data_IF_041221440625
#
_entry.id   IF_041221440625
#
_cell.length_a   1.000
_cell.length_b   1.000
_cell.length_c   1.000
_cell.angle_alpha   90.00
_cell.angle_beta   90.00
_cell.angle_gamma   90.00
#
_symmetry.space_group_name_H-M   'P 1'
#
loop_
_entity.id
_entity.type
_entity.pdbx_description
1 polymer ?
#
# COMPACT_ATOMS: atom_id res chain seq x y z
N UNK A 1 7.24 -48.68 -6.53
CA UNK A 1 7.94 -47.44 -7.60
C UNK A 1 6.59 -47.06 -8.69
N UNK A 2 5.49 -47.74 -8.89
CA UNK A 2 4.47 -47.11 -9.65
C UNK A 2 3.99 -45.86 -8.89
N UNK A 3 3.30 -46.14 -7.88
CA UNK A 3 2.75 -45.50 -6.35
C UNK A 3 3.64 -44.21 -6.40
N UNK A 4 4.67 -44.17 -6.57
CA UNK A 4 5.52 -42.85 -6.12
C UNK A 4 5.42 -42.06 -6.95
N UNK A 5 5.33 -42.77 -8.69
CA UNK A 5 5.73 -42.02 -10.15
C UNK A 5 4.21 -41.62 -10.18
N UNK A 6 2.92 -41.88 -9.84
CA UNK A 6 1.99 -41.37 -9.53
C UNK A 6 1.39 -40.06 -8.87
N UNK A 7 2.37 -40.21 -7.81
CA UNK A 7 2.30 -39.57 -6.46
C UNK A 7 3.60 -38.21 -6.97
N UNK A 8 4.21 -38.30 -7.55
CA UNK A 8 5.01 -36.86 -8.36
C UNK A 8 4.41 -36.71 -9.21
N UNK A 9 4.00 -37.55 -10.29
CA UNK A 9 3.07 -36.82 -11.23
C UNK A 9 1.80 -35.90 -10.98
N UNK A 10 1.30 -35.70 -9.51
CA UNK A 10 -0.04 -35.62 -9.42
C UNK A 10 0.71 -34.52 -8.96
N UNK A 11 1.85 -34.50 -7.85
CA UNK A 11 2.62 -33.32 -7.43
C UNK A 11 3.09 -31.96 -8.37
N UNK A 12 3.27 -32.73 -9.64
CA UNK A 12 3.67 -31.76 -10.55
C UNK A 12 2.67 -30.74 -11.13
N UNK A 13 1.59 -31.94 -11.36
CA UNK A 13 0.27 -30.99 -11.55
C UNK A 13 0.01 -29.93 -10.94
N UNK A 14 -0.62 -30.04 -9.65
CA UNK A 14 -0.83 -29.42 -8.11
C UNK A 14 0.11 -28.30 -8.48
N UNK A 15 1.17 -28.61 -8.68
CA UNK A 15 2.54 -27.64 -8.48
C UNK A 15 2.69 -26.42 -10.04
N UNK A 16 1.97 -26.87 -10.83
CA UNK A 16 1.99 -25.94 -12.24
C UNK A 16 0.99 -25.71 -12.24
N UNK A 17 -0.51 -26.07 -11.65
CA UNK A 17 -1.92 -25.33 -11.89
C UNK A 17 -1.68 -24.21 -10.72
N UNK A 18 -0.98 -24.04 -9.48
CA UNK A 18 -0.36 -23.44 -8.53
C UNK A 18 0.50 -22.01 -8.93
N UNK A 19 1.44 -22.48 -9.92
CA UNK A 19 2.18 -21.65 -10.40
C UNK A 19 1.51 -21.04 -11.46
N UNK A 20 0.63 -21.45 -11.54
CA UNK A 20 -0.10 -20.69 -13.43
C UNK A 20 -1.18 -19.31 -12.18
N UNK A 21 -2.19 -20.12 -11.76
CA UNK A 21 -2.97 -19.28 -10.98
C UNK A 21 -2.26 -18.33 -10.07
N UNK A 22 -0.63 -18.35 -9.28
CA UNK A 22 -0.15 -16.93 -9.06
C UNK A 22 0.12 -16.17 -10.16
N UNK A 23 0.88 -16.59 -11.05
CA UNK A 23 1.33 -15.43 -12.26
C UNK A 23 -0.13 -14.64 -12.52
N UNK A 24 -1.30 -15.45 -12.67
CA UNK A 24 -2.88 -15.18 -13.16
C UNK A 24 -3.17 -13.69 -12.06
N UNK A 25 -2.56 -13.79 -10.89
CA UNK A 25 -3.08 -12.85 -9.68
C UNK A 25 -1.80 -11.59 -9.89
N UNK A 26 -1.11 -11.70 -10.83
CA UNK A 26 -0.07 -10.65 -10.77
C UNK A 26 1.28 -11.35 -9.76
N UNK A 27 1.49 -12.72 -9.25
CA UNK A 27 2.18 -12.78 -8.67
C UNK A 27 3.72 -12.64 -9.84
N UNK A 28 4.81 -12.42 -8.80
CA UNK A 28 6.12 -11.89 -9.80
C UNK A 28 5.88 -10.76 -10.58
N UNK A 29 4.70 -9.89 -10.39
CA UNK A 29 4.77 -8.30 -11.27
C UNK A 29 5.55 -7.51 -10.72
N UNK A 30 6.64 -6.70 -11.04
CA UNK A 30 7.55 -6.14 -10.66
C UNK A 30 7.14 -4.11 -10.25
N UNK A 31 7.76 -4.16 -9.47
CA UNK A 31 7.24 -2.85 -8.84
C UNK A 31 8.06 -1.42 -9.57
N UNK A 32 6.71 -0.92 -10.17
CA UNK A 32 7.37 0.22 -11.13
C UNK A 32 7.81 1.56 -10.30
N UNK A 33 8.73 1.80 -10.48
CA UNK A 33 9.80 2.88 -9.71
C UNK A 33 9.65 3.97 -10.66
N UNK A 34 9.21 5.43 -10.06
CA UNK A 34 9.46 6.16 -10.91
C UNK A 34 9.77 7.50 -9.92
N UNK A 35 10.84 8.82 -10.15
CA UNK A 35 10.57 10.11 -9.64
C UNK A 35 9.78 10.89 -10.31
N UNK A 36 8.83 11.42 -9.61
CA UNK A 36 7.97 12.40 -10.05
C UNK A 36 8.11 13.72 -9.06
N UNK A 37 8.41 14.91 -10.09
CA UNK A 37 8.83 16.30 -9.49
C UNK A 37 7.47 17.10 -9.66
N UNK A 38 6.76 16.93 -8.57
CA UNK A 38 5.59 17.65 -7.62
C UNK A 38 5.57 17.21 -6.45
N UNK A 39 4.43 18.02 -5.76
CA UNK A 39 4.66 17.54 -4.63
C UNK A 39 3.77 16.42 -4.28
N UNK A 40 3.49 15.95 -3.15
CA UNK A 40 2.71 14.77 -2.75
C UNK A 40 1.10 15.34 -2.26
N UNK A 41 0.43 14.87 -2.67
CA UNK A 41 -0.84 15.28 -2.30
C UNK A 41 -1.19 15.85 -0.89
N UNK A 42 -1.98 16.87 -0.81
CA UNK A 42 -2.21 17.45 0.98
C UNK A 42 -3.28 16.46 1.13
N UNK A 43 -3.27 15.79 2.04
CA UNK A 43 -4.06 15.05 2.86
C UNK A 43 -4.84 14.99 3.76
N UNK A 44 -6.29 14.52 4.13
CA UNK A 44 -7.50 14.72 4.81
C UNK A 44 -8.03 13.84 5.85
N UNK A 45 -7.74 13.94 6.22
CA UNK A 45 -8.61 12.36 7.57
C UNK A 45 -8.38 12.13 8.74
N UNK A 46 -8.41 11.05 9.75
CA UNK A 46 -8.43 10.59 11.11
C UNK A 46 -7.36 9.42 10.73
N UNK A 47 -6.26 10.03 12.18
CA UNK A 47 -5.46 9.15 12.63
C UNK A 47 -6.45 7.95 13.68
N UNK A 48 -5.98 6.69 13.78
CA UNK A 48 -6.64 5.64 14.42
C UNK A 48 -5.33 5.14 14.66
N UNK A 49 -5.55 4.97 16.45
CA UNK A 49 -4.40 4.11 16.90
C UNK A 49 -5.53 3.03 17.94
N UNK A 50 -4.50 1.63 17.82
CA UNK A 50 -5.19 0.69 18.05
C UNK A 50 -4.68 -0.92 17.69
N UNK A 51 -5.68 -1.71 17.46
CA UNK A 51 -5.04 -3.07 17.31
C UNK A 51 -6.06 -3.61 15.98
N UNK A 52 -5.39 -4.17 14.66
CA UNK A 52 -5.85 -4.42 13.34
C UNK A 52 -7.57 -5.29 13.61
N UNK A 53 -7.98 -5.35 14.86
CA UNK A 53 -9.24 -6.49 14.58
C UNK A 53 -10.52 -5.22 15.28
N UNK A 54 -9.87 -3.93 16.17
CA UNK A 54 -10.49 -3.02 16.58
C UNK A 54 -11.53 -2.58 15.11
N UNK A 55 -13.07 -2.55 15.84
CA UNK A 55 -14.03 -2.19 14.54
C UNK A 55 -13.64 -0.22 14.82
N UNK A 56 -13.54 -0.05 15.36
CA UNK A 56 -12.60 1.31 15.27
C UNK A 56 -12.38 1.54 14.03
N UNK A 57 -11.24 1.02 13.55
CA UNK A 57 -10.44 1.07 12.80
C UNK A 57 -11.28 0.88 11.94
N UNK A 58 -11.94 -0.21 11.36
CA UNK A 58 -13.25 -0.12 10.24
C UNK A 58 -14.00 0.54 10.06
N UNK A 59 -14.56 1.18 11.23
CA UNK A 59 -15.75 2.58 11.25
C UNK A 59 -14.79 3.91 10.66
N UNK A 60 -13.43 4.11 10.85
CA UNK A 60 -12.65 5.20 10.65
C UNK A 60 -12.57 4.93 9.13
N UNK A 61 -12.09 3.53 8.49
CA UNK A 61 -12.24 3.80 6.87
C UNK A 61 -13.40 3.71 6.31
N UNK A 62 -14.86 3.82 7.13
CA UNK A 62 -15.77 3.83 6.17
C UNK A 62 -16.51 5.35 6.40
N UNK A 63 -15.64 6.11 7.29
CA UNK A 63 -15.98 7.38 7.73
C UNK A 63 -15.65 7.86 6.65
N UNK A 64 -14.37 8.12 6.05
CA UNK A 64 -13.36 8.35 5.01
C UNK A 64 -13.89 7.87 3.54
N UNK A 65 -13.74 6.35 3.77
CA UNK A 65 -15.54 5.87 2.51
C UNK A 65 -16.52 7.00 2.22
N UNK A 66 -17.35 7.51 3.41
CA UNK A 66 -18.29 8.54 2.87
C UNK A 66 -17.83 9.32 2.38
N UNK A 67 -16.94 9.94 3.16
CA UNK A 67 -16.16 11.25 2.45
C UNK A 67 -16.07 11.27 0.96
N UNK A 68 -15.45 10.29 0.52
CA UNK A 68 -15.05 10.12 -0.63
C UNK A 68 -16.00 9.91 -1.53
N UNK A 69 -17.26 9.24 -1.16
CA UNK A 69 -18.33 9.27 -1.94
C UNK A 69 -19.03 10.72 -2.22
N UNK A 70 -18.74 11.58 -1.57
CA UNK A 70 -19.01 13.25 -1.86
C UNK A 70 -17.96 14.11 -2.48
N UNK A 71 -16.72 13.29 -2.54
CA UNK A 71 -15.73 13.87 -3.39
C UNK A 71 -15.22 13.21 -4.26
N UNK A 72 -16.41 12.86 -5.34
CA UNK A 72 -15.63 11.80 -6.72
C UNK A 72 -14.28 12.31 -7.23
N UNK A 73 -13.44 11.28 -7.25
CA UNK A 73 -12.08 11.55 -8.35
C UNK A 73 -11.31 11.58 -6.84
N UNK A 74 -11.46 11.69 -5.76
CA UNK A 74 -10.11 11.45 -4.41
C UNK A 74 -10.17 9.99 -4.39
N UNK A 75 -8.67 9.61 -4.00
CA UNK A 75 -8.32 8.04 -3.63
C UNK A 75 -7.93 8.44 -2.01
N UNK A 76 -8.08 6.96 -1.26
CA UNK A 76 -8.03 6.50 0.04
C UNK A 76 -6.54 6.46 -0.15
N UNK A 77 -5.63 7.15 0.73
CA UNK A 77 -4.22 7.40 1.29
C UNK A 77 -4.89 6.87 3.15
N UNK A 78 -3.48 6.29 2.83
CA UNK A 78 -3.52 5.58 4.20
C UNK A 78 -1.77 5.85 4.82
N UNK A 79 -1.07 6.02 6.04
CA UNK A 79 0.38 6.46 6.44
C UNK A 79 0.23 5.82 8.01
N UNK A 80 1.16 4.45 7.76
CA UNK A 80 1.51 3.67 8.80
C UNK A 80 2.86 4.47 9.76
N UNK A 81 2.18 5.16 10.50
CA UNK A 81 3.54 5.61 11.52
C UNK A 81 4.09 4.08 12.63
N UNK A 82 2.71 3.35 12.95
CA UNK A 82 3.69 2.55 13.82
C UNK A 82 2.84 1.21 12.94
N UNK A 83 3.28 0.19 11.95
CA UNK A 83 2.84 -1.08 11.60
C UNK A 83 2.82 -2.09 12.35
N UNK A 84 1.17 -3.26 12.84
CA UNK A 84 1.26 -3.83 13.63
C UNK A 84 2.53 -5.41 12.88
N UNK A 85 3.08 -6.09 13.59
CA UNK A 85 3.66 -7.04 13.37
C UNK A 85 2.14 -8.59 13.61
N UNK A 86 1.27 -8.62 14.00
CA UNK A 86 0.07 -9.15 14.37
C UNK A 86 -0.64 -8.39 14.97
N UNK A 87 -2.20 -9.42 14.68
CA UNK A 87 -3.46 -9.41 15.05
C UNK A 87 -3.45 -8.40 16.29
N UNK A 88 -3.09 -8.31 16.91
CA UNK A 88 -2.96 -7.94 18.62
C UNK A 88 -1.94 -6.86 18.86
N UNK A 89 -1.05 -6.69 17.78
CA UNK A 89 -0.47 -5.45 18.21
C UNK A 89 -0.81 -4.17 17.62
N UNK A 90 -0.29 -2.95 18.57
CA UNK A 90 -0.90 -1.95 18.35
C UNK A 90 -0.22 -1.37 17.31
N UNK A 91 -0.90 -0.61 15.85
CA UNK A 91 -0.51 0.13 15.12
C UNK A 91 -1.76 1.19 15.18
N UNK A 92 -0.51 2.66 14.31
CA UNK A 92 -1.00 3.97 14.67
C UNK A 92 -0.91 3.88 12.63
N UNK A 93 -1.96 4.59 12.36
CA UNK A 93 -2.26 4.89 10.86
C UNK A 93 -3.44 5.99 10.65
N UNK A 94 -2.93 7.14 9.74
CA UNK A 94 -3.65 7.62 9.51
C UNK A 94 -4.75 7.37 8.10
N UNK A 95 -5.57 7.82 8.12
CA UNK A 95 -6.36 7.09 6.68
C UNK A 95 -7.09 8.70 6.39
N UNK A 96 -7.00 8.51 5.27
CA UNK A 96 -8.07 10.36 4.65
C UNK A 96 -7.52 10.05 2.60
N UNK A 97 -8.12 11.38 2.19
CA UNK A 97 -8.10 11.57 0.98
C UNK A 97 -6.75 12.79 0.90
N UNK A 98 -6.70 12.58 -0.71
CA UNK A 98 -6.39 13.70 -1.44
C UNK A 98 -7.40 15.13 -1.81
N UNK A 99 -7.12 15.71 -0.63
CA UNK A 99 -8.29 16.50 -0.37
C UNK A 99 -7.38 18.12 -0.47
N UNK A 100 -7.03 19.43 -0.79
CA UNK A 100 -6.93 20.90 -1.03
C UNK A 100 -6.90 21.16 0.62
N UNK A 101 -8.15 20.75 1.37
CA UNK A 101 -8.28 21.54 2.62
C UNK A 101 -9.20 20.63 3.79
N UNK A 102 -9.12 20.73 4.72
CA UNK A 102 -9.81 19.81 5.89
C UNK A 102 -11.03 20.64 6.08
N UNK A 103 -12.49 19.54 6.54
CA UNK A 103 -13.73 20.14 6.71
C UNK A 103 -13.66 19.43 8.15
N UNK A 104 -14.67 20.48 8.82
CA UNK A 104 -14.90 20.34 10.13
C UNK A 104 -13.29 19.58 11.31
N UNK A 105 -14.04 18.07 12.09
CA UNK A 105 -12.57 17.93 12.68
C UNK A 105 -11.34 16.91 11.92
N UNK A 106 -11.22 17.02 10.92
CA UNK A 106 -10.78 16.23 10.01
C UNK A 106 -9.16 16.73 10.30
N UNK A 107 -7.92 15.79 10.59
CA UNK A 107 -6.70 16.40 10.21
C UNK A 107 -6.22 16.63 9.04
N UNK A 108 -5.20 17.36 8.26
CA UNK A 108 -4.46 18.40 7.63
C UNK A 108 -2.99 17.35 7.50
N UNK A 109 -2.43 16.47 6.50
CA UNK A 109 -0.97 16.12 6.29
C UNK A 109 -0.84 17.15 5.27
N UNK A 110 0.21 17.61 5.50
CA UNK A 110 0.69 18.32 4.11
C UNK A 110 2.49 17.69 3.67
N UNK A 111 2.57 18.07 2.66
CA UNK A 111 4.17 17.62 2.32
C UNK A 111 5.12 18.93 1.97
N UNK A 112 5.99 19.25 2.48
CA UNK A 112 6.78 19.97 2.27
C UNK A 112 7.19 20.19 0.71
N UNK A 113 7.71 19.10 0.33
CA UNK A 113 8.66 18.66 -0.95
C UNK A 113 7.83 18.58 -2.30
N UNK A 114 8.99 18.66 -2.98
CA UNK A 114 9.11 18.93 -4.41
C UNK A 114 8.74 17.81 -5.48
N UNK A 115 9.33 16.52 -4.48
CA UNK A 115 9.36 15.49 -5.55
C UNK A 115 8.85 14.22 -5.17
N UNK A 116 8.75 13.22 -5.01
CA UNK A 116 8.59 11.87 -4.46
C UNK A 116 8.89 10.96 -5.62
N UNK A 117 9.11 9.60 -4.83
CA UNK A 117 9.59 8.75 -5.39
C UNK A 117 7.58 8.07 -5.60
N UNK A 118 7.36 7.51 -6.57
CA UNK A 118 6.37 6.18 -6.58
C UNK A 118 6.55 5.38 -7.34
N UNK A 119 6.12 4.40 -5.93
CA UNK A 119 6.17 2.74 -6.31
C UNK A 119 4.28 2.07 -6.61
N UNK A 120 4.44 2.08 -7.89
CA UNK A 120 3.37 1.49 -8.59
C UNK A 120 3.17 -0.23 -8.57
N UNK A 121 2.38 -0.14 -7.99
CA UNK A 121 2.25 -2.38 -7.79
C UNK A 121 0.32 -2.41 -8.20
N UNK A 122 1.15 -3.42 -9.28
CA UNK A 122 -0.56 -3.73 -9.66
C UNK A 122 0.06 -5.50 -9.79
N UNK A 123 -1.23 -5.66 -8.51
CA UNK A 123 -1.09 -7.21 -8.35
C UNK A 123 -2.70 -7.56 -7.49
N UNK A 124 -2.88 -8.80 -7.63
CA UNK A 124 -4.22 -9.05 -6.51
C UNK A 124 -3.72 -9.27 -5.02
N UNK A 125 -4.67 -8.78 -3.78
CA UNK A 125 -3.91 -9.01 -2.61
C UNK A 125 -3.49 -10.18 -1.99
N UNK A 126 -3.74 -11.09 -2.91
CA UNK A 126 -3.44 -12.46 -2.23
C UNK A 126 -1.84 -12.58 -2.45
N UNK A 127 -1.60 -11.53 -3.62
CA UNK A 127 0.05 -11.95 -4.18
C UNK A 127 1.04 -10.72 -3.91
N UNK A 128 0.43 -9.96 -3.40
CA UNK A 128 1.11 -8.57 -3.60
C UNK A 128 2.01 -8.96 -2.45
N UNK A 129 3.49 -7.83 -3.00
CA UNK A 129 4.78 -7.98 -2.08
C UNK A 129 3.76 -6.68 -0.74
N UNK A 130 5.16 -7.60 0.24
CA UNK A 130 4.27 -6.87 1.73
C UNK A 130 4.92 -5.85 2.15
N UNK A 131 4.87 -4.81 2.73
CA UNK A 131 5.61 -3.25 2.74
C UNK A 131 7.19 -3.18 2.75
N UNK A 132 7.05 -4.08 4.18
CA UNK A 132 8.69 -4.01 3.88
C UNK A 132 9.79 -4.27 2.50
N UNK A 133 9.24 -4.98 1.80
CA UNK A 133 9.81 -5.19 0.62
C UNK A 133 9.93 -4.10 -0.36
N UNK A 134 8.15 -3.42 -0.52
CA UNK A 134 8.27 -2.36 -1.09
C UNK A 134 8.97 -1.16 -0.80
N UNK A 135 9.05 -1.00 0.51
CA UNK A 135 9.63 0.08 1.15
C UNK A 135 11.34 0.36 0.87
N UNK A 136 11.96 -1.30 1.01
CA UNK A 136 13.11 -1.52 0.45
C UNK A 136 13.54 -1.54 -0.96
N UNK A 137 12.72 -1.98 -2.01
CA UNK A 137 12.94 -1.07 -2.78
C UNK A 137 12.71 0.17 -3.44
N UNK A 138 11.96 1.06 -2.59
CA UNK A 138 11.68 2.35 -2.97
C UNK A 138 13.00 2.83 -1.76
N UNK A 139 13.94 2.01 -0.74
CA UNK A 139 14.93 2.94 -0.67
C UNK A 139 16.42 2.36 -1.23
N UNK A 140 16.42 1.18 -1.66
CA UNK A 140 17.20 1.15 -3.23
C UNK A 140 17.64 2.22 -3.84
N UNK A 141 16.07 2.24 -4.83
CA UNK A 141 16.17 3.17 -5.77
C UNK A 141 15.97 4.46 -5.65
N UNK A 142 15.60 5.00 -4.14
CA UNK A 142 16.78 6.39 -3.72
C UNK A 142 18.12 6.27 -3.54
N UNK A 143 18.61 5.63 -3.23
CA UNK A 143 19.89 5.10 -3.19
C UNK A 143 20.84 5.23 -4.63
N UNK A 144 19.79 5.30 -5.65
CA UNK A 144 20.52 4.65 -6.87
C UNK A 144 20.66 6.17 -7.33
N UNK A 145 19.30 6.85 -7.10
CA UNK A 145 18.65 8.52 -7.61
C UNK A 145 20.03 9.43 -6.59
N UNK A 146 20.71 9.30 -5.77
CA UNK A 146 21.11 10.21 -5.04
C UNK A 146 20.11 11.01 -4.34
N UNK A 147 19.02 10.31 -3.94
CA UNK A 147 17.88 10.96 -3.47
C UNK A 147 17.91 10.73 -1.43
N UNK A 148 17.33 11.39 -0.98
CA UNK A 148 17.12 11.34 0.48
C UNK A 148 15.78 11.08 0.67
N UNK A 149 15.52 9.67 1.34
CA UNK A 149 14.61 9.49 1.87
C UNK A 149 13.57 10.36 3.12
N UNK A 150 12.33 11.03 2.93
CA UNK A 150 11.98 11.70 4.56
C UNK A 150 11.70 10.58 5.77
N UNK A 151 11.11 9.11 4.84
CA UNK A 151 10.98 8.13 6.23
C UNK A 151 9.42 8.24 6.30
N UNK A 152 8.91 8.57 5.35
CA UNK A 152 7.50 8.71 5.02
C UNK A 152 6.91 7.91 3.82
N UNK A 153 6.03 6.81 4.28
CA UNK A 153 5.67 6.13 2.88
C UNK A 153 3.88 6.11 3.24
N UNK A 154 3.31 6.74 2.00
CA UNK A 154 1.71 7.00 1.86
C UNK A 154 1.10 6.37 0.99
N UNK A 155 0.42 5.12 1.24
CA UNK A 155 -0.46 4.06 0.35
C UNK A 155 -1.56 5.12 -0.11
N UNK A 156 -1.37 5.08 -1.50
CA UNK A 156 -2.94 5.36 -2.50
C UNK A 156 -3.53 4.46 -2.95
N UNK A 157 -4.56 3.88 -1.92
CA UNK A 157 -5.56 2.99 -2.89
C UNK A 157 -6.52 3.03 -4.29
N UNK A 158 -5.39 3.11 -5.60
CA UNK A 158 -6.51 3.47 -6.56
C UNK A 158 -7.29 2.16 -6.96
N UNK A 159 -6.97 1.31 -6.43
CA UNK A 159 -8.27 -0.09 -6.84
C UNK A 159 -8.01 -0.89 -6.10
N UNK A 160 -9.14 -2.16 -6.23
CA UNK A 160 -8.41 -3.57 -5.19
C UNK A 160 -7.62 -4.64 -6.14
N UNK A 161 -6.77 -3.96 -6.63
CA UNK A 161 -5.72 -4.73 -7.14
C UNK A 161 -4.89 -3.65 -7.83
N UNK A 162 -4.99 -2.40 -7.72
CA UNK A 162 -3.82 -1.49 -7.44
C UNK A 162 -3.78 -0.54 -6.69
N UNK A 163 -2.10 -0.22 -5.90
CA UNK A 163 -1.89 0.49 -5.12
C UNK A 163 -0.18 1.08 -5.33
N UNK A 164 -0.17 2.57 -4.89
CA UNK A 164 0.67 3.53 -5.38
C UNK A 164 1.12 3.77 -3.95
N UNK A 165 2.86 3.68 -4.14
CA UNK A 165 2.94 4.08 -2.56
C UNK A 165 4.15 4.98 -2.75
N UNK A 166 3.84 6.22 -2.27
CA UNK A 166 4.45 7.31 -2.21
C UNK A 166 5.20 7.95 -1.45
N UNK A 167 6.73 8.10 -1.80
CA UNK A 167 7.63 8.60 -0.31
C UNK A 167 8.34 9.30 -0.97
N UNK A 168 8.25 10.68 0.11
CA UNK A 168 8.47 12.02 -0.29
C UNK A 168 10.46 12.49 -0.23
N UNK A 169 10.82 12.56 -1.07
CA UNK A 169 12.04 13.13 -1.15
C UNK A 169 12.94 14.53 -1.08
N UNK A 170 14.18 14.53 -0.91
CA UNK A 170 15.00 16.06 -1.37
C UNK A 170 16.22 15.27 -1.88
#
# INVERSE_FOLDING_TARGET
>A
MKKLGIAVFILLILGSVGYFFFIKLGGNTPILLSVVSDAPSTLIGKTYRGTPQDPKLGETFREIEQLQSLNPGTKIHTIYYLEPAGKLDTMEVFVGLDLPFATGELETKAFPENQYISAKLIANKWVMPGPEKVKEEIREFAKSKNLTLKGIFIDKITSESEVEVIAPVE
#
